data_IF_007837584514
#
_entry.id   IF_007837584514
#
_cell.length_a   1.000
_cell.length_b   1.000
_cell.length_c   1.000
_cell.angle_alpha   90.00
_cell.angle_beta   90.00
_cell.angle_gamma   90.00
#
_symmetry.space_group_name_H-M   'P 1'
#
loop_
_entity.id
_entity.type
_entity.pdbx_description
1 polymer ?
#
# COMPACT_ATOMS: atom_id res chain seq x y z
N UNK A 1 14.79 4.10 -13.77
CA UNK A 1 14.19 4.05 -14.62
C UNK A 1 14.34 5.48 -15.36
N UNK A 2 13.34 6.33 -14.68
CA UNK A 2 12.95 7.79 -14.62
C UNK A 2 13.77 8.54 -15.54
N UNK A 3 15.30 8.61 -15.00
CA UNK A 3 16.29 9.53 -15.02
C UNK A 3 17.15 9.02 -16.82
N UNK A 4 16.62 8.02 -17.02
CA UNK A 4 17.46 7.45 -18.51
C UNK A 4 15.98 7.77 -19.44
N UNK A 5 15.06 7.33 -19.01
CA UNK A 5 13.93 8.09 -20.02
C UNK A 5 13.92 9.54 -20.37
N UNK A 6 14.16 10.28 -19.38
CA UNK A 6 14.04 11.44 -19.93
C UNK A 6 15.40 12.71 -20.43
N UNK A 7 16.45 11.48 -20.16
CA UNK A 7 17.70 11.81 -20.82
C UNK A 7 17.70 11.37 -22.13
N UNK A 8 16.84 10.33 -22.99
CA UNK A 8 16.86 9.61 -24.13
C UNK A 8 15.77 10.84 -25.03
N UNK A 9 14.39 11.22 -24.36
CA UNK A 9 13.95 11.97 -24.66
C UNK A 9 14.48 13.46 -24.56
N UNK A 10 15.46 14.12 -23.98
CA UNK A 10 16.10 14.86 -24.48
C UNK A 10 16.91 14.96 -25.67
N UNK A 11 17.62 13.69 -26.17
CA UNK A 11 18.17 13.59 -27.08
C UNK A 11 17.54 13.55 -28.30
N UNK A 12 16.31 13.10 -28.37
CA UNK A 12 15.62 12.58 -29.39
C UNK A 12 15.25 14.50 -29.83
N UNK A 13 14.21 14.97 -28.94
CA UNK A 13 14.39 16.69 -29.28
C UNK A 13 15.72 17.45 -29.68
N UNK A 14 17.13 17.11 -29.20
CA UNK A 14 18.21 18.18 -30.13
C UNK A 14 18.40 16.98 -30.99
N UNK A 15 18.19 16.21 -31.40
CA UNK A 15 18.24 15.35 -32.80
C UNK A 15 17.67 15.75 -33.51
N UNK A 16 16.49 16.72 -33.75
CA UNK A 16 15.74 16.99 -34.54
C UNK A 16 15.93 18.10 -35.04
N UNK A 17 17.00 18.95 -34.54
CA UNK A 17 17.07 20.30 -35.52
C UNK A 17 18.55 20.66 -35.62
N UNK A 18 19.33 20.70 -36.73
CA UNK A 18 20.59 21.01 -36.79
C UNK A 18 20.38 22.49 -38.05
N UNK A 19 19.49 22.51 -38.72
CA UNK A 19 19.39 23.80 -39.56
C UNK A 19 18.35 24.72 -39.00
N UNK A 20 18.08 25.98 -39.15
CA UNK A 20 16.93 26.80 -38.99
C UNK A 20 15.80 26.57 -40.43
N UNK A 21 14.70 26.28 -40.26
CA UNK A 21 13.92 26.67 -41.76
C UNK A 21 14.18 27.25 -42.67
N UNK A 22 14.48 26.80 -44.00
CA UNK A 22 14.62 27.43 -45.34
C UNK A 22 13.57 28.68 -45.61
N UNK A 23 12.52 28.30 -45.13
CA UNK A 23 11.31 28.99 -45.66
C UNK A 23 10.05 28.29 -44.97
N UNK A 24 8.59 29.08 -44.77
CA UNK A 24 7.49 28.96 -44.08
C UNK A 24 7.36 27.46 -44.05
N UNK A 25 7.02 27.02 -45.34
CA UNK A 25 6.83 25.65 -45.55
C UNK A 25 7.25 24.30 -44.51
N UNK A 26 8.38 24.67 -44.40
CA UNK A 26 9.34 23.72 -43.68
C UNK A 26 8.96 23.86 -42.08
N UNK A 27 9.22 24.91 -41.80
CA UNK A 27 8.69 25.75 -39.92
C UNK A 27 7.47 24.58 -39.92
N UNK A 28 6.38 24.78 -40.80
CA UNK A 28 5.08 24.14 -40.75
C UNK A 28 4.96 22.76 -40.88
N UNK A 29 5.88 22.01 -41.47
CA UNK A 29 5.79 20.53 -41.85
C UNK A 29 6.43 20.38 -40.02
N UNK A 30 8.05 20.53 -40.08
CA UNK A 30 8.39 20.28 -38.73
C UNK A 30 7.82 20.45 -37.11
N UNK A 31 7.05 21.32 -37.15
CA UNK A 31 5.54 21.27 -36.47
C UNK A 31 4.27 20.37 -36.43
N UNK A 32 3.91 19.90 -37.91
CA UNK A 32 3.09 19.23 -37.78
C UNK A 32 3.72 17.46 -37.23
N UNK A 33 5.46 17.37 -37.59
CA UNK A 33 5.80 16.25 -37.31
C UNK A 33 5.70 16.18 -35.61
N UNK A 34 6.64 17.29 -35.09
CA UNK A 34 6.74 17.41 -33.47
C UNK A 34 4.93 16.98 -32.80
N UNK A 35 3.92 17.67 -33.29
CA UNK A 35 2.95 17.74 -33.03
C UNK A 35 2.28 16.16 -32.97
N UNK A 36 2.49 15.51 -34.47
CA UNK A 36 2.12 13.88 -34.69
C UNK A 36 2.55 13.28 -33.55
N UNK A 37 4.10 13.28 -33.31
CA UNK A 37 5.20 13.23 -32.23
C UNK A 37 4.43 12.93 -30.64
N UNK A 38 4.12 14.18 -30.54
CA UNK A 38 3.61 14.51 -29.30
C UNK A 38 2.30 13.75 -29.14
N UNK A 39 1.15 13.98 -30.19
CA UNK A 39 0.01 12.98 -30.01
C UNK A 39 0.18 11.77 -30.09
N UNK A 40 0.84 11.11 -30.63
CA UNK A 40 1.34 9.43 -30.43
C UNK A 40 1.97 9.31 -29.53
N UNK A 41 2.70 9.91 -28.58
CA UNK A 41 3.39 10.08 -27.40
C UNK A 41 2.34 9.70 -26.89
N UNK A 42 1.23 10.68 -26.36
CA UNK A 42 -0.41 10.93 -25.79
C UNK A 42 -0.80 9.36 -25.59
N UNK A 43 -1.35 9.16 -26.73
CA UNK A 43 -2.02 8.00 -27.17
C UNK A 43 -1.24 6.98 -26.90
N UNK A 44 -0.28 6.39 -26.72
CA UNK A 44 0.64 5.56 -26.41
C UNK A 44 0.56 5.40 -24.34
N UNK A 45 1.12 6.78 -24.32
CA UNK A 45 1.00 7.27 -22.51
C UNK A 45 -0.86 6.77 -21.97
N UNK A 46 -1.65 6.99 -22.77
CA UNK A 46 -2.94 6.62 -22.29
C UNK A 46 -2.91 5.09 -22.33
N UNK A 47 -3.12 4.60 -23.46
CA UNK A 47 -3.08 3.09 -23.48
C UNK A 47 -2.39 2.15 -22.67
N UNK A 48 -0.66 2.97 -22.55
CA UNK A 48 -0.10 2.23 -21.67
C UNK A 48 -0.76 2.39 -20.23
N UNK A 49 -1.14 3.64 -19.96
CA UNK A 49 -1.53 3.52 -18.46
C UNK A 49 -3.24 2.81 -18.08
N UNK A 50 -4.25 2.82 -19.24
CA UNK A 50 -5.05 2.15 -19.24
C UNK A 50 -4.75 0.73 -19.23
N UNK A 51 -3.82 -0.28 -19.97
CA UNK A 51 -3.27 -1.14 -19.93
C UNK A 51 -2.76 -1.90 -18.51
N UNK A 52 -1.69 -1.02 -18.18
CA UNK A 52 -1.04 -1.08 -16.86
C UNK A 52 -1.54 -0.70 -15.69
N UNK A 53 -2.38 0.12 -15.14
CA UNK A 53 -3.06 0.31 -14.39
C UNK A 53 -4.05 -0.37 -13.24
N UNK A 54 -4.62 -1.17 -14.02
CA UNK A 54 -5.13 -2.05 -12.91
C UNK A 54 -4.35 -3.14 -12.38
N UNK A 55 -2.79 -3.36 -13.08
CA UNK A 55 -2.15 -4.66 -12.74
C UNK A 55 -1.12 -3.50 -11.32
N UNK A 56 -0.83 -2.52 -11.80
CA UNK A 56 -0.28 -1.44 -10.78
C UNK A 56 -0.86 -1.71 -9.47
N UNK A 57 -2.33 -1.10 -9.33
CA UNK A 57 -3.37 -1.37 -8.53
C UNK A 57 -3.22 -2.77 -7.28
N UNK A 58 -3.03 -4.04 -8.22
CA UNK A 58 -3.43 -5.54 -7.83
C UNK A 58 -1.90 -5.54 -7.17
N UNK A 59 -0.61 -4.78 -7.42
CA UNK A 59 0.23 -5.38 -7.34
C UNK A 59 0.96 -4.35 -5.99
N UNK A 60 0.59 -2.93 -5.83
CA UNK A 60 0.13 -2.29 -4.50
C UNK A 60 0.02 -3.07 -3.48
N UNK A 61 -1.57 -3.65 -4.12
CA UNK A 61 -2.35 -4.51 -2.79
C UNK A 61 -1.28 -5.47 -2.25
N UNK A 62 -0.94 -6.10 -3.21
CA UNK A 62 -0.69 -7.39 -2.97
C UNK A 62 1.24 -7.34 -2.01
N UNK A 63 1.27 -6.41 -2.17
CA UNK A 63 2.76 -5.73 -1.66
C UNK A 63 2.20 -5.56 -0.16
N UNK A 64 1.11 -4.58 0.37
CA UNK A 64 0.74 -4.29 1.20
C UNK A 64 -0.04 -5.58 2.11
N UNK A 65 -0.91 -6.23 1.09
CA UNK A 65 -0.53 -7.81 2.12
C UNK A 65 0.25 -8.56 2.69
N UNK A 66 1.25 -8.81 2.22
CA UNK A 66 2.75 -9.25 2.07
C UNK A 66 3.24 -8.72 3.57
N UNK A 67 3.01 -7.19 3.41
CA UNK A 67 3.59 -6.48 4.94
C UNK A 67 2.77 -7.07 5.94
N UNK A 68 1.26 -6.70 5.62
CA UNK A 68 0.75 -7.54 6.79
C UNK A 68 0.57 -9.01 7.36
N UNK A 69 0.83 -10.44 6.18
CA UNK A 69 1.25 -11.53 6.99
C UNK A 69 2.54 -11.18 7.47
N UNK A 70 3.63 -10.50 7.38
CA UNK A 70 4.61 -10.23 7.89
C UNK A 70 4.97 -9.82 9.20
N UNK A 71 3.72 -8.76 9.35
CA UNK A 71 3.10 -8.17 11.32
C UNK A 71 2.31 -9.17 11.58
N UNK A 72 1.41 -10.16 11.16
CA UNK A 72 0.64 -10.91 12.01
C UNK A 72 1.97 -11.89 11.98
N UNK A 73 3.34 -12.37 11.77
CA UNK A 73 4.17 -13.47 12.37
C UNK A 73 5.12 -13.02 13.61
N UNK A 74 5.08 -11.33 12.75
CA UNK A 74 5.93 -10.69 14.13
C UNK A 74 5.32 -11.04 15.75
N UNK A 75 4.14 -10.42 15.06
CA UNK A 75 2.77 -10.63 16.11
C UNK A 75 2.97 -12.58 16.99
N UNK A 76 2.29 -13.55 16.02
CA UNK A 76 2.71 -14.69 16.40
C UNK A 76 4.24 -15.28 17.41
N UNK A 77 5.16 -14.66 16.98
CA UNK A 77 6.44 -14.62 17.59
C UNK A 77 6.53 -13.35 18.70
N UNK A 78 6.30 -13.00 18.94
CA UNK A 78 5.58 -12.18 20.53
C UNK A 78 5.05 -13.08 20.96
N UNK A 79 3.69 -13.20 20.73
CA UNK A 79 2.78 -14.02 21.39
C UNK A 79 3.73 -15.48 21.91
N UNK A 80 4.41 -16.19 21.19
CA UNK A 80 4.89 -17.32 21.51
C UNK A 80 6.11 -17.11 22.41
N UNK A 81 7.10 -15.98 22.51
CA UNK A 81 7.62 -15.94 23.25
C UNK A 81 7.13 -15.13 25.25
N UNK A 82 6.12 -14.60 24.68
CA UNK A 82 5.41 -14.09 26.12
C UNK A 82 5.17 -15.83 26.97
N UNK A 83 4.91 -16.62 25.98
CA UNK A 83 4.77 -17.89 26.77
C UNK A 83 5.91 -18.80 27.21
N UNK A 84 7.20 -18.21 26.82
CA UNK A 84 8.36 -18.87 26.60
C UNK A 84 8.63 -18.80 28.09
N UNK A 85 9.40 -20.16 28.91
CA UNK A 85 9.76 -19.87 30.47
C UNK A 85 10.59 -18.63 30.46
N UNK A 86 11.71 -18.44 30.02
CA UNK A 86 12.87 -17.16 30.37
C UNK A 86 13.11 -16.20 28.99
N UNK A 87 12.42 -14.82 29.86
CA UNK A 87 12.72 -13.55 28.74
C UNK A 87 14.27 -13.59 28.57
N UNK A 88 14.65 -13.74 27.39
CA UNK A 88 15.99 -13.11 27.00
C UNK A 88 16.08 -11.79 26.72
N UNK A 89 16.82 -11.46 26.39
CA UNK A 89 17.19 -10.05 25.88
C UNK A 89 16.24 -9.46 24.49
N UNK A 90 15.92 -10.32 23.72
CA UNK A 90 15.29 -10.35 22.59
C UNK A 90 14.11 -9.85 22.26
N UNK A 91 13.65 -9.34 23.83
CA UNK A 91 11.84 -8.16 24.51
C UNK A 91 12.10 -7.06 23.29
N UNK A 92 13.02 -6.20 23.75
CA UNK A 92 13.63 -4.96 23.17
C UNK A 92 14.01 -5.12 21.82
N UNK A 93 14.38 -5.89 21.11
CA UNK A 93 14.20 -5.93 19.79
C UNK A 93 13.19 -5.72 18.87
N UNK A 94 12.48 -7.06 19.46
CA UNK A 94 11.36 -7.00 18.75
C UNK A 94 10.25 -6.16 19.05
N UNK A 95 9.78 -5.62 19.87
CA UNK A 95 9.09 -3.99 19.89
C UNK A 95 9.41 -2.93 19.01
N UNK A 96 10.86 -2.81 18.52
CA UNK A 96 11.81 -1.99 17.76
C UNK A 96 11.45 -2.90 16.27
N UNK A 97 11.54 -3.72 16.15
CA UNK A 97 10.68 -4.45 14.62
C UNK A 97 9.53 -4.33 14.57
N UNK A 98 8.58 -4.51 15.59
CA UNK A 98 7.37 -4.21 15.73
C UNK A 98 6.83 -3.08 15.18
N UNK A 99 7.20 -1.90 15.65
CA UNK A 99 7.40 -0.48 15.53
C UNK A 99 7.28 0.00 14.09
N UNK A 100 8.94 -0.71 13.62
CA UNK A 100 9.28 -0.73 12.59
C UNK A 100 8.40 -1.33 11.40
N UNK A 101 7.75 -2.17 11.31
CA UNK A 101 7.12 -2.73 10.53
C UNK A 101 5.65 -2.27 10.51
N UNK A 102 5.31 -1.48 12.08
CA UNK A 102 3.88 -1.31 11.79
C UNK A 102 3.99 0.36 10.99
N UNK A 103 5.17 1.19 10.91
CA UNK A 103 5.08 2.23 10.18
C UNK A 103 5.24 2.03 8.82
N UNK A 104 6.07 0.49 8.36
CA UNK A 104 6.02 0.46 6.68
C UNK A 104 5.14 0.02 6.32
N UNK A 105 4.10 -0.24 7.31
CA UNK A 105 2.56 -0.95 7.02
C UNK A 105 1.57 0.37 6.98
N UNK A 106 1.79 1.73 7.54
CA UNK A 106 1.27 2.94 7.74
C UNK A 106 1.75 3.03 6.28
N UNK A 107 3.60 3.91 5.90
CA UNK A 107 3.30 4.05 4.41
C UNK A 107 3.22 3.62 3.61
N UNK A 108 3.13 2.00 3.67
CA UNK A 108 2.01 1.72 2.06
C UNK A 108 0.70 1.37 2.16
N UNK A 109 0.34 1.97 3.34
CA UNK A 109 -1.09 1.80 3.40
C UNK A 109 -1.39 3.80 2.67
N UNK A 110 -0.82 4.10 3.27
CA UNK A 110 -1.59 5.65 2.64
C UNK A 110 -1.08 5.81 0.76
N UNK A 111 0.55 5.34 0.32
CA UNK A 111 0.28 4.81 -0.80
C UNK A 111 -0.56 4.31 -1.86
N UNK A 112 -0.80 3.12 -1.06
CA UNK A 112 -1.57 2.21 -2.23
C UNK A 112 -3.12 2.73 -1.41
N UNK A 113 -3.88 3.51 -0.66
CA UNK A 113 -5.07 4.25 -0.57
C UNK A 113 -5.12 5.19 -1.68
N UNK A 114 -4.50 6.21 -1.52
CA UNK A 114 -4.47 7.40 -2.71
C UNK A 114 -4.33 6.51 -4.18
N UNK A 115 -4.13 5.29 -4.62
CA UNK A 115 -3.98 4.87 -5.71
C UNK A 115 -5.52 3.62 -6.23
N UNK A 116 -5.80 3.29 -4.86
CA UNK A 116 -6.78 1.86 -4.55
C UNK A 116 -8.07 3.02 -5.39
N UNK A 117 -8.39 3.53 -4.34
CA UNK A 117 -9.47 4.72 -4.19
C UNK A 117 -9.68 5.21 -4.97
N UNK A 118 -8.58 5.45 -6.04
CA UNK A 118 -8.81 6.25 -6.55
C UNK A 118 -10.03 5.73 -8.49
N UNK A 119 -11.30 6.40 -7.75
CA UNK A 119 -12.03 6.04 -8.86
C UNK A 119 -12.66 4.75 -9.05
N UNK A 120 -12.92 3.80 -7.91
CA UNK A 120 -13.75 2.45 -7.98
C UNK A 120 -14.70 2.10 -8.88
N UNK A 121 -14.71 2.49 -10.31
CA UNK A 121 -16.43 2.61 -11.03
C UNK A 121 -16.18 1.32 -12.11
N UNK A 122 -15.11 0.57 -11.71
CA UNK A 122 -15.17 -1.18 -12.27
C UNK A 122 -16.02 -1.86 -11.34
N UNK A 123 -16.20 -3.02 -11.34
CA UNK A 123 -16.13 -4.25 -10.10
C UNK A 123 -15.03 -4.83 -9.73
N UNK A 124 -13.66 -4.86 -10.23
CA UNK A 124 -12.48 -5.44 -10.21
C UNK A 124 -12.19 -4.45 -9.18
N UNK A 125 -12.05 -2.95 -9.15
CA UNK A 125 -11.43 -1.30 -8.95
C UNK A 125 -12.32 -1.83 -7.41
N UNK A 126 -13.74 -1.64 -7.51
CA UNK A 126 -14.60 -1.75 -6.09
C UNK A 126 -14.62 -3.10 -5.48
N UNK A 127 -13.58 -4.14 -5.67
CA UNK A 127 -13.11 -5.52 -5.06
C UNK A 127 -11.78 -4.95 -4.18
N UNK A 128 -10.79 -4.16 -5.22
CA UNK A 128 -9.68 -3.66 -4.73
C UNK A 128 -9.87 -2.52 -3.86
N UNK A 129 -10.96 -1.73 -4.00
CA UNK A 129 -11.01 -0.96 -2.62
C UNK A 129 -11.78 -1.87 -1.51
N UNK A 130 -12.40 -2.77 -1.41
CA UNK A 130 -12.94 -3.36 -0.51
C UNK A 130 -11.86 -4.19 0.24
N UNK A 131 -10.96 -4.88 -0.68
CA UNK A 131 -10.25 -5.32 0.20
C UNK A 131 -9.03 -4.81 0.99
N UNK A 132 -8.99 -3.35 0.27
CA UNK A 132 -8.21 -2.40 1.20
C UNK A 132 -8.66 -2.09 2.40
N UNK A 133 -10.17 -2.04 2.71
CA UNK A 133 -10.93 -1.70 3.54
C UNK A 133 -10.53 -2.87 4.88
N UNK A 134 -10.91 -3.92 4.53
CA UNK A 134 -10.68 -4.77 4.99
C UNK A 134 -9.22 -5.07 5.69
N UNK A 135 -7.91 -4.71 5.07
CA UNK A 135 -7.06 -4.50 5.19
C UNK A 135 -6.61 -3.58 6.73
N UNK A 136 -7.30 -2.35 5.75
CA UNK A 136 -7.42 -1.03 7.39
C UNK A 136 -7.93 -1.73 8.82
N UNK A 137 -8.87 -1.97 8.45
CA UNK A 137 -9.85 -3.06 9.92
C UNK A 137 -8.78 -4.07 10.28
N UNK A 138 -8.34 -4.95 9.79
CA UNK A 138 -7.00 -5.57 9.88
C UNK A 138 -6.24 -5.18 11.11
N UNK A 139 -5.48 -3.85 10.09
CA UNK A 139 -4.41 -3.25 11.36
C UNK A 139 -4.75 -2.63 12.45
N UNK A 140 -6.42 -2.17 12.09
CA UNK A 140 -7.19 -1.35 13.95
C UNK A 140 -7.09 -2.99 14.64
N UNK A 141 -7.54 -4.01 14.14
CA UNK A 141 -8.27 -5.04 15.59
C UNK A 141 -6.28 -5.21 15.96
N UNK A 142 -5.26 -5.37 15.11
CA UNK A 142 -4.16 -6.13 15.38
C UNK A 142 -3.27 -4.78 16.30
N UNK A 143 -3.29 -3.77 16.15
CA UNK A 143 -3.27 -2.84 17.09
C UNK A 143 -3.62 -2.86 18.58
N UNK A 144 -5.07 -2.89 18.36
CA UNK A 144 -6.25 -2.97 19.98
C UNK A 144 -5.81 -4.67 20.26
N UNK A 145 -5.20 -5.56 19.80
CA UNK A 145 -5.16 -6.76 20.35
C UNK A 145 -3.39 -6.90 21.17
N UNK A 146 -2.74 -5.87 20.71
CA UNK A 146 -1.36 -5.55 21.26
C UNK A 146 -1.52 -5.23 22.73
N UNK A 147 -2.47 -4.52 22.91
CA UNK A 147 -2.36 -3.78 24.04
C UNK A 147 -2.80 -4.63 25.49
N UNK A 148 -4.02 -5.82 24.94
CA UNK A 148 -4.40 -6.78 25.78
C UNK A 148 -3.17 -7.53 26.06
N UNK A 149 -2.24 -8.01 25.05
CA UNK A 149 -1.20 -9.27 24.69
C UNK A 149 -0.43 -8.53 26.17
N UNK A 150 0.03 -7.38 25.83
CA UNK A 150 1.36 -7.00 26.83
C UNK A 150 0.66 -7.21 28.21
N UNK A 151 -0.44 -7.41 28.99
CA UNK A 151 -1.32 -7.49 30.06
C UNK A 151 -1.42 -8.92 30.69
N UNK A 152 -0.85 -10.25 29.49
CA UNK A 152 -0.76 -11.41 29.71
C UNK A 152 -0.05 -12.21 30.51
N UNK A 153 -0.90 -12.97 31.17
CA UNK A 153 0.43 -13.54 31.87
C UNK A 153 1.04 -14.94 31.44
N UNK A 154 2.42 -15.13 31.66
CA UNK A 154 2.87 -16.64 31.27
C UNK A 154 1.54 -17.82 32.06
N UNK A 155 1.08 -17.45 33.23
CA UNK A 155 0.22 -19.05 33.90
C UNK A 155 -0.74 -19.27 32.65
N UNK A 156 -0.76 -18.72 31.27
CA UNK A 156 -1.51 -19.45 29.99
C UNK A 156 -0.82 -19.59 28.78
N UNK A 157 0.34 -19.87 29.06
CA UNK A 157 1.43 -20.12 28.24
C UNK A 157 0.59 -20.81 26.83
N UNK A 158 -0.20 -22.60 27.25
CA UNK A 158 -0.99 -22.82 26.51
C UNK A 158 -2.08 -22.33 25.40
N UNK A 159 -2.49 -21.51 26.07
CA UNK A 159 -3.35 -20.54 25.39
C UNK A 159 -2.65 -19.43 24.48
N UNK A 160 -1.65 -18.72 25.13
CA UNK A 160 -0.79 -17.88 24.09
C UNK A 160 -0.28 -19.00 22.51
N UNK A 161 0.59 -19.92 22.88
CA UNK A 161 0.73 -20.70 22.08
C UNK A 161 -0.12 -21.05 20.97
N UNK A 162 -1.37 -21.06 21.28
CA UNK A 162 -2.80 -21.06 20.35
C UNK A 162 -2.78 -20.57 19.55
N UNK A 163 -2.65 -18.86 20.06
CA UNK A 163 -3.38 -18.15 19.67
C UNK A 163 -1.96 -17.58 18.74
N UNK A 164 -0.50 -17.56 18.99
CA UNK A 164 0.56 -17.91 17.89
C UNK A 164 0.22 -18.07 16.61
N UNK A 165 -0.34 -20.07 17.21
CA UNK A 165 -0.58 -20.54 16.16
C UNK A 165 -1.57 -20.01 14.86
N UNK A 166 -2.74 -19.16 15.43
CA UNK A 166 -3.99 -18.85 14.53
C UNK A 166 -3.12 -17.83 13.98
N UNK A 167 -2.05 -16.73 14.49
CA UNK A 167 -1.63 -15.77 13.79
C UNK A 167 -1.36 -16.34 12.71
N UNK A 168 -0.54 -17.40 12.95
CA UNK A 168 0.90 -17.77 11.99
C UNK A 168 -0.28 -18.05 10.08
N UNK A 169 -1.29 -19.43 10.90
CA UNK A 169 -1.96 -19.91 9.71
C UNK A 169 -2.74 -18.57 9.01
N UNK A 170 -3.58 -17.24 9.47
CA UNK A 170 -3.92 -16.23 8.96
C UNK A 170 -2.59 -15.36 8.23
N UNK A 171 -1.37 -15.39 8.75
CA UNK A 171 -0.63 -15.05 7.54
C UNK A 171 0.09 -16.15 6.66
N UNK A 172 -0.52 -17.16 6.41
CA UNK A 172 -0.12 -17.89 5.50
C UNK A 172 -1.20 -17.46 4.48
N UNK A 173 -2.37 -17.31 4.69
CA UNK A 173 -3.27 -17.01 4.36
C UNK A 173 -3.99 -16.12 3.96
N UNK A 174 -3.18 -14.92 4.27
CA UNK A 174 -3.01 -13.87 3.68
C UNK A 174 -2.03 -13.22 2.47
N UNK A 175 -0.71 -14.44 3.05
CA UNK A 175 0.45 -14.46 1.76
C UNK A 175 -0.44 -15.25 0.13
N UNK A 176 -1.19 -16.01 0.81
CA UNK A 176 -2.07 -16.72 -0.85
C UNK A 176 -2.76 -16.11 -1.40
N UNK A 177 -3.16 -15.34 -0.70
CA UNK A 177 -4.27 -14.09 -0.94
C UNK A 177 -3.24 -13.01 -2.23
N UNK A 178 -2.05 -12.71 -1.51
CA UNK A 178 -1.09 -11.46 -2.18
C UNK A 178 -0.81 -12.41 -3.67
N UNK A 179 -0.49 -13.59 -3.34
CA UNK A 179 0.43 -14.34 -4.37
C UNK A 179 -0.78 -14.51 -5.45
N UNK A 180 -2.60 -15.01 -5.23
CA UNK A 180 -3.01 -14.54 -6.42
C UNK A 180 -3.65 -13.51 -7.11
N UNK A 181 -3.52 -12.20 -6.23
CA UNK A 181 -3.41 -11.25 -7.14
C UNK A 181 -2.47 -11.01 -7.75
N UNK A 182 -1.09 -11.00 -7.40
CA UNK A 182 0.02 -11.14 -8.52
C UNK A 182 -0.16 -11.77 -9.56
N UNK A 183 -0.34 -13.41 -9.54
CA UNK A 183 -0.63 -14.32 -10.22
C UNK A 183 -1.98 -13.73 -11.42
N UNK A 184 -2.97 -13.33 -10.73
CA UNK A 184 -4.30 -13.11 -11.70
C UNK A 184 -4.89 -14.42 -11.25
N UNK A 185 -4.77 -15.38 -10.12
CA UNK A 185 -5.41 -16.49 -9.65
C UNK A 185 -6.66 -16.19 -8.59
N UNK A 186 -7.53 -17.06 -8.72
CA UNK A 186 -8.03 -17.22 -7.57
C UNK A 186 -7.57 -17.88 -6.22
N UNK A 187 -7.49 -17.15 -4.87
CA UNK A 187 -6.43 -18.44 -3.88
C UNK A 187 -7.39 -19.32 -3.30
N UNK A 188 -6.91 -20.20 -2.52
CA UNK A 188 -7.19 -20.96 -1.92
C UNK A 188 -8.73 -20.48 -0.91
N UNK A 189 -9.37 -21.10 -0.79
CA UNK A 189 -10.80 -21.19 0.51
C UNK A 189 -9.84 -20.82 1.79
N UNK A 190 -10.36 -19.96 3.00
CA UNK A 190 -9.65 -19.47 4.23
C UNK A 190 -10.15 -20.67 4.94
N UNK A 191 -9.42 -20.84 5.80
CA UNK A 191 -9.88 -21.93 6.85
C UNK A 191 -10.47 -20.95 7.74
N UNK A 192 -11.77 -21.76 8.91
CA UNK A 192 -12.48 -20.85 10.14
C UNK A 192 -11.24 -21.41 10.99
N UNK A 193 -11.22 -20.53 11.84
CA UNK A 193 -10.56 -20.48 13.28
C UNK A 193 -11.36 -20.60 14.67
N UNK A 194 -12.77 -20.52 14.10
CA UNK A 194 -13.69 -20.34 15.32
C UNK A 194 -14.18 -21.44 16.01
N UNK A 195 -13.50 -22.51 15.96
CA UNK A 195 -13.59 -23.89 16.90
C UNK A 195 -12.65 -23.84 17.60
N UNK A 196 -11.00 -23.44 16.90
CA UNK A 196 -9.96 -23.26 18.02
C UNK A 196 -10.31 -21.79 19.20
N UNK A 197 -10.78 -20.76 18.53
CA UNK A 197 -10.99 -20.11 19.38
C UNK A 197 -12.07 -20.24 20.29
N UNK A 198 -12.94 -20.89 20.10
CA UNK A 198 -14.06 -21.44 21.11
C UNK A 198 -13.87 -22.70 22.08
N UNK A 199 -12.63 -22.98 21.80
CA UNK A 199 -11.98 -23.92 22.97
C UNK A 199 -11.40 -23.39 23.75
N UNK A 200 -10.56 -21.92 23.08
CA UNK A 200 -9.92 -21.16 23.92
C UNK A 200 -10.66 -20.06 25.12
N UNK A 201 -11.90 -20.08 24.52
CA UNK A 201 -13.03 -19.40 25.80
C UNK A 201 -13.59 -20.61 26.39
N UNK A 202 -13.79 -21.69 26.26
CA UNK A 202 -14.64 -22.07 27.29
C UNK A 202 -13.49 -22.81 27.99
N UNK A 203 -12.07 -23.17 27.90
CA UNK A 203 -10.99 -23.12 28.67
C UNK A 203 -10.73 -22.10 29.70
N UNK A 204 -11.01 -21.08 29.41
CA UNK A 204 -10.88 -19.80 30.16
C UNK A 204 -12.12 -19.67 31.46
N UNK A 205 -13.46 -20.08 30.25
CA UNK A 205 -14.57 -20.36 31.56
C UNK A 205 -14.25 -21.27 32.38
N UNK A 206 -13.70 -22.26 31.94
CA UNK A 206 -13.68 -23.60 33.08
C UNK A 206 -12.61 -23.07 34.34
N UNK A 207 -11.41 -22.07 33.99
CA UNK A 207 -10.92 -21.88 34.98
C UNK A 207 -11.35 -20.68 35.65
N UNK A 208 -12.35 -20.19 35.29
CA UNK A 208 -13.02 -19.32 36.27
C UNK A 208 -13.78 -19.59 37.05
N UNK A 209 -14.77 -21.09 36.22
CA UNK A 209 -15.43 -21.67 37.42
C UNK A 209 -14.92 -22.39 38.77
N UNK A 210 -13.81 -22.89 38.56
CA UNK A 210 -12.74 -23.23 39.57
C UNK A 210 -12.31 -22.41 40.79
N UNK A 211 -11.72 -21.06 40.12
CA UNK A 211 -11.36 -20.57 40.92
C UNK A 211 -12.50 -19.02 41.01
N UNK A 212 -13.35 -19.42 41.74
CA UNK A 212 -14.79 -17.86 41.14
C UNK A 212 -14.50 -16.57 42.30
N UNK A 213 -13.50 -16.60 43.74
CA UNK A 213 -13.52 -15.71 44.30
C UNK A 213 -11.82 -14.58 43.71
N UNK A 214 -11.19 -15.84 42.99
CA UNK A 214 -9.80 -14.72 42.57
C UNK A 214 -9.93 -14.06 41.77
N UNK A 215 -9.83 -12.56 42.44
CA UNK A 215 -9.55 -11.54 41.37
C UNK A 215 -8.50 -11.43 40.06
N UNK A 216 -7.38 -12.14 40.41
CA UNK A 216 -6.57 -12.29 39.56
C UNK A 216 -6.65 -13.59 38.35
N UNK A 217 -7.47 -14.54 39.07
CA UNK A 217 -8.07 -15.46 37.79
C UNK A 217 -8.89 -14.84 36.42
N UNK A 218 -9.96 -14.24 37.66
CA UNK A 218 -11.30 -13.43 37.02
C UNK A 218 -10.27 -12.32 36.11
N UNK A 219 -10.04 -11.80 36.52
CA UNK A 219 -9.18 -10.44 35.32
C UNK A 219 -8.46 -11.16 34.28
N UNK A 220 -7.69 -12.27 34.43
CA UNK A 220 -6.93 -12.91 33.16
C UNK A 220 -7.94 -13.95 32.48
N UNK A 221 -8.95 -14.48 32.89
CA UNK A 221 -9.67 -15.04 31.64
C UNK A 221 -10.58 -13.71 30.83
N UNK A 222 -10.93 -12.29 31.53
CA UNK A 222 -11.75 -11.49 30.89
C UNK A 222 -10.65 -11.26 29.62
N UNK A 223 -9.25 -11.15 30.57
CA UNK A 223 -8.19 -11.07 29.41
C UNK A 223 -8.18 -12.09 28.11
N UNK A 224 -8.25 -12.92 28.11
CA UNK A 224 -8.23 -13.94 27.36
C UNK A 224 -9.35 -14.30 26.42
N UNK A 225 -10.47 -13.50 26.88
CA UNK A 225 -11.78 -13.18 26.43
C UNK A 225 -11.65 -12.00 25.03
N UNK A 226 -11.35 -10.95 25.52
CA UNK A 226 -10.97 -9.62 24.98
C UNK A 226 -10.11 -10.22 23.78
N UNK A 227 -8.84 -11.46 23.94
CA UNK A 227 -7.88 -11.34 23.35
C UNK A 227 -8.58 -12.31 22.21
N UNK A 228 -8.92 -13.36 22.51
CA UNK A 228 -9.78 -14.48 21.53
C UNK A 228 -11.70 -13.55 20.75
N UNK A 229 -11.91 -12.58 21.28
CA UNK A 229 -12.72 -11.46 20.58
C UNK A 229 -12.37 -10.89 19.28
N UNK A 230 -11.58 -10.70 19.49
CA UNK A 230 -10.37 -9.58 18.64
C UNK A 230 -9.62 -10.69 17.60
N UNK A 231 -9.18 -11.63 18.48
CA UNK A 231 -8.75 -12.68 17.31
C UNK A 231 -9.47 -12.72 16.52
N UNK A 232 -11.12 -13.18 16.92
CA UNK A 232 -12.08 -13.83 15.98
C UNK A 232 -12.49 -13.15 14.84
N UNK A 233 -12.52 -11.72 15.56
CA UNK A 233 -12.48 -10.61 14.34
C UNK A 233 -11.79 -10.59 13.00
N UNK A 234 -10.23 -10.61 13.49
CA UNK A 234 -9.37 -10.69 12.54
C UNK A 234 -9.48 -11.78 11.70
N UNK A 235 -9.64 -12.95 11.89
CA UNK A 235 -10.20 -14.26 11.48
C UNK A 235 -11.25 -14.09 10.42
N UNK A 236 -12.16 -13.44 10.88
CA UNK A 236 -13.20 -12.95 9.67
C UNK A 236 -13.32 -12.42 8.91
N UNK A 237 -12.08 -11.00 9.00
CA UNK A 237 -11.05 -10.20 8.19
C UNK A 237 -10.67 -10.71 7.18
N UNK A 238 -9.88 -12.03 7.42
CA UNK A 238 -8.98 -12.63 6.72
C UNK A 238 -9.88 -13.40 5.40
N UNK A 239 -11.04 -13.74 6.36
CA UNK A 239 -11.88 -14.43 5.50
C UNK A 239 -13.00 -14.16 4.84
N UNK A 240 -13.09 -12.58 5.15
CA UNK A 240 -13.81 -11.71 3.98
C UNK A 240 -12.63 -11.42 3.05
N UNK A 241 -11.42 -10.82 3.23
CA UNK A 241 -10.39 -10.82 2.46
C UNK A 241 -10.24 -11.40 0.95
N UNK A 242 -10.49 -12.80 1.56
CA UNK A 242 -10.17 -14.04 0.71
C UNK A 242 -11.60 -14.29 -0.04
N UNK A 243 -12.57 -14.40 0.18
CA UNK A 243 -14.17 -13.95 -0.41
C UNK A 243 -14.26 -13.14 -1.34
N UNK A 244 -13.73 -11.51 -0.82
CA UNK A 244 -13.44 -10.63 -2.08
C UNK A 244 -12.14 -10.89 -3.22
N UNK A 245 -11.32 -11.54 -2.72
CA UNK A 245 -9.99 -12.33 -3.69
C UNK A 245 -10.50 -12.86 -4.95
N UNK A 246 -11.30 -13.89 -3.95
CA UNK A 246 -11.95 -15.45 -4.83
C UNK A 246 -13.32 -14.66 -5.73
N UNK A 247 -13.85 -13.27 -5.73
CA UNK A 247 -15.29 -13.08 -6.25
C UNK A 247 -16.61 -13.66 -5.19
N UNK A 248 -16.59 -14.78 -4.35
CA UNK A 248 -17.36 -14.85 -3.91
C UNK A 248 -18.33 -14.03 -2.86
N UNK A 249 -17.92 -12.52 -2.42
CA UNK A 249 -18.87 -11.68 -2.08
C UNK A 249 -18.37 -10.57 -2.60
N UNK A 250 -19.32 -9.52 -2.29
CA UNK A 250 -19.36 -8.67 -2.73
C UNK A 250 -18.88 -7.43 -1.38
N UNK A 251 -18.22 -6.08 -2.35
CA UNK A 251 -17.92 -5.20 -1.55
C UNK A 251 -18.40 -4.55 -0.70
N UNK A 252 -18.84 -3.88 -0.04
CA UNK A 252 -19.61 -3.18 0.47
C UNK A 252 -19.26 -1.40 0.22
N UNK A 253 -20.27 -1.46 -0.96
CA UNK A 253 -19.77 -0.11 -1.42
C UNK A 253 -20.29 1.33 -0.93
N UNK A 254 -20.91 0.99 0.14
CA UNK A 254 -21.44 2.53 1.18
C UNK A 254 -20.66 2.36 2.52
N UNK A 255 -19.86 1.32 2.68
CA UNK A 255 -18.20 1.55 3.55
C UNK A 255 -17.24 2.11 2.75
N UNK A 256 -17.03 1.66 1.52
CA UNK A 256 -16.37 2.32 0.67
C UNK A 256 -16.53 3.89 0.13
N UNK A 257 -18.03 3.95 0.00
CA UNK A 257 -18.26 5.63 -0.06
C UNK A 257 -18.22 6.68 0.79
N UNK A 258 -18.19 5.95 1.86
CA UNK A 258 -18.07 6.83 2.95
C UNK A 258 -16.88 7.04 3.24
N UNK A 259 -15.94 5.60 3.80
CA UNK A 259 -14.10 6.43 3.68
C UNK A 259 -14.01 6.67 2.62
N UNK A 260 -14.31 7.27 1.54
CA UNK A 260 -14.03 7.99 0.19
C UNK A 260 -14.29 8.88 0.21
N UNK A 261 -15.36 9.81 0.86
CA UNK A 261 -15.49 10.89 1.13
C UNK A 261 -14.69 11.83 2.09
N UNK A 262 -14.45 10.71 3.52
CA UNK A 262 -13.60 11.30 3.91
C UNK A 262 -12.12 11.57 3.94
N UNK A 263 -11.62 10.43 2.87
CA UNK A 263 -10.21 10.11 2.51
C UNK A 263 -9.64 10.77 1.11
N UNK A 264 -10.45 10.87 0.28
CA UNK A 264 -10.22 11.31 -0.80
C UNK A 264 -10.40 12.73 -0.84
N UNK A 265 -9.44 14.22 -0.92
CA UNK A 265 -9.42 15.30 -1.38
C UNK A 265 -9.99 15.06 -2.75
N UNK A 266 -11.48 15.41 -3.00
CA UNK A 266 -11.52 15.98 -4.13
C UNK A 266 -10.60 16.36 -5.00
N UNK A 267 -10.13 15.37 -5.95
CA UNK A 267 -9.45 15.68 -6.88
C UNK A 267 -10.03 16.55 -8.27
N UNK A 268 -10.55 17.58 -8.00
CA UNK A 268 -10.94 18.11 -9.09
C UNK A 268 -9.83 18.36 -9.75
N UNK A 269 -9.60 18.79 -10.85
CA UNK A 269 -9.17 18.98 -11.65
C UNK A 269 -8.88 20.80 -11.65
N UNK A 270 -8.25 20.57 -10.59
CA UNK A 270 -8.05 22.14 -10.02
C UNK A 270 -6.60 22.77 -10.43
N UNK A 271 -6.46 23.69 -11.42
CA UNK A 271 -5.31 24.10 -11.17
C UNK A 271 -4.45 24.60 -9.90
N UNK A 272 -5.26 24.16 -8.79
CA UNK A 272 -4.65 24.89 -7.97
C UNK A 272 -3.43 24.35 -7.59
N UNK A 273 -3.36 22.81 -7.63
CA UNK A 273 -1.27 22.32 -7.51
C UNK A 273 -0.39 23.30 -8.51
N UNK A 274 -1.11 23.72 -10.03
CA UNK A 274 0.12 24.48 -10.53
C UNK A 274 0.19 25.85 -9.43
N UNK A 275 -0.92 26.36 -9.38
CA UNK A 275 -1.01 27.50 -8.56
C UNK A 275 0.08 27.52 -7.39
N UNK A 276 0.13 26.58 -6.63
CA UNK A 276 0.64 25.88 -5.40
C UNK A 276 2.34 26.09 -5.87
N UNK A 277 2.55 25.44 -6.45
CA UNK A 277 3.85 25.13 -7.30
C UNK A 277 4.32 26.76 -8.07
N UNK A 278 3.38 27.53 -8.27
CA UNK A 278 3.87 28.82 -8.93
C UNK A 278 4.19 29.74 -8.25
N UNK A 279 4.14 29.56 -6.62
CA UNK A 279 5.03 30.26 -5.72
C UNK A 279 6.24 30.50 -5.41
N UNK A 280 7.34 31.64 -5.86
CA UNK A 280 8.31 31.76 -5.71
C UNK A 280 9.41 31.28 -5.05
N UNK A 281 8.58 30.86 -3.75
CA UNK A 281 9.24 30.24 -2.76
C UNK A 281 9.66 28.38 -2.84
N UNK A 282 8.72 27.98 -3.96
CA UNK A 282 8.70 26.92 -3.85
C UNK A 282 10.34 25.91 -4.78
N UNK A 283 11.05 24.94 -4.20
CA UNK A 283 11.96 24.61 -4.61
C UNK A 283 11.88 23.99 -6.52
N UNK A 284 11.05 23.59 -6.46
CA UNK A 284 10.42 23.10 -7.60
C UNK A 284 10.17 24.04 -8.89
N UNK A 285 9.91 24.92 -8.59
CA UNK A 285 9.69 26.52 -9.66
C UNK A 285 10.85 26.78 -10.04
N UNK A 286 11.85 27.04 -8.67
CA UNK A 286 12.88 27.68 -9.14
C UNK A 286 14.02 26.81 -9.68
N UNK A 287 14.00 25.12 -9.68
CA UNK A 287 14.90 24.44 -10.35
C UNK A 287 14.15 24.33 -12.41
N UNK A 288 12.90 24.03 -12.33
CA UNK A 288 12.35 24.59 -13.52
C UNK A 288 13.43 26.07 -14.47
N UNK A 289 12.59 27.38 -13.78
CA UNK A 289 13.24 28.36 -14.04
C UNK A 289 14.37 28.18 -14.59
N UNK A 290 15.59 27.78 -13.66
CA UNK A 290 16.94 27.67 -13.89
C UNK A 290 17.20 26.66 -14.81
N UNK A 291 16.79 25.18 -14.81
CA UNK A 291 16.73 24.60 -16.26
C UNK A 291 16.17 25.49 -17.64
N UNK A 292 14.87 26.39 -17.53
CA UNK A 292 14.56 26.65 -18.64
C UNK A 292 15.82 27.86 -19.05
N UNK A 293 16.19 28.33 -18.35
CA UNK A 293 17.21 29.75 -18.52
C UNK A 293 18.84 29.42 -19.06
N UNK A 294 19.14 28.04 -18.20
CA UNK A 294 20.09 27.67 -18.72
C UNK A 294 19.95 26.89 -20.09
N UNK A 295 19.38 26.49 -20.12
CA UNK A 295 18.89 25.93 -21.86
C UNK A 295 18.47 27.18 -22.53
N UNK A 296 17.74 27.89 -22.51
CA UNK A 296 17.50 29.23 -23.21
C UNK A 296 18.96 29.87 -23.48
N UNK A 297 19.62 30.58 -22.42
CA UNK A 297 20.79 31.03 -22.83
C UNK A 297 21.99 30.25 -23.37
N UNK A 298 22.09 28.52 -23.60
CA UNK A 298 23.01 28.34 -24.13
C UNK A 298 22.56 27.61 -25.63
N UNK A 299 21.15 28.39 -25.90
CA UNK A 299 20.57 28.05 -27.42
C UNK A 299 20.73 29.30 -27.76
N UNK A 300 20.53 30.41 -27.21
CA UNK A 300 20.57 31.97 -27.34
C UNK A 300 22.30 32.13 -27.69
N UNK A 301 23.19 31.55 -27.02
CA UNK A 301 24.51 31.68 -27.49
C UNK A 301 24.85 31.24 -28.71
N UNK A 302 24.37 29.75 -28.87
CA UNK A 302 24.68 28.97 -29.77
C UNK A 302 24.39 29.43 -31.18
N UNK A 303 22.85 30.43 -31.00
CA UNK A 303 22.44 31.28 -32.73
C UNK A 303 23.34 32.42 -32.89
N UNK A 304 24.02 32.94 -31.92
CA UNK A 304 24.36 34.37 -31.70
C UNK A 304 26.32 33.89 -31.75
N UNK A 305 26.89 32.74 -31.66
CA UNK A 305 28.06 33.07 -31.72
C UNK A 305 28.39 32.57 -33.45
N UNK A 306 29.32 32.86 -34.70
CA UNK A 306 29.55 32.71 -35.71
C UNK A 306 30.67 31.26 -35.68
N UNK A 307 30.19 30.35 -34.93
CA UNK A 307 31.07 29.65 -34.81
C UNK A 307 30.33 28.01 -35.67
N UNK A 308 30.66 28.14 -37.62
CA UNK A 308 30.19 27.09 -38.18
C UNK A 308 30.73 25.69 -37.42
N UNK A 309 29.46 24.89 -38.31
CA UNK A 309 29.26 23.67 -37.18
C UNK A 309 28.76 23.42 -36.03
N UNK A 310 27.08 23.04 -36.18
CA UNK A 310 26.22 22.81 -34.92
C UNK A 310 26.11 21.54 -34.82
N UNK A 311 27.22 21.08 -35.27
CA UNK A 311 27.09 19.63 -35.57
C UNK A 311 27.84 18.54 -34.21
N UNK A 312 27.77 19.85 -33.39
CA UNK A 312 28.78 18.62 -32.27
C UNK A 312 28.12 19.05 -30.60
N UNK A 313 26.54 20.01 -30.54
CA UNK A 313 26.08 20.20 -29.54
C UNK A 313 24.90 19.10 -29.17
#
# INVERSE_FOLDING_TARGET
>A
IHRRVAADQMRMLFALSPHPPSGPPEALARTLYCALGAALYVVYAVAANLALNGRYRAQLLADLLLTMAALLRTHADRVSQLAAPEPGDARAGQVDELLTRQAALADQLQATRDMVLESPRTPRRQRLAGMLMVVLEMRDHLIAAELDLDRADRAHAPALERIARIYRAMAVEVDAVADALLLGRRPPPAHDHQDNLAALRERAEAEALDAPQDAQVLAQVALLHSVSFRIGHQDDAVRQLTALARGDAAPDLAAVRTSWQLFVSPAYWSLQPLLTVWHWRQPALRHALRAALAVGTGYAVAMLLPWGSHDYW
#
